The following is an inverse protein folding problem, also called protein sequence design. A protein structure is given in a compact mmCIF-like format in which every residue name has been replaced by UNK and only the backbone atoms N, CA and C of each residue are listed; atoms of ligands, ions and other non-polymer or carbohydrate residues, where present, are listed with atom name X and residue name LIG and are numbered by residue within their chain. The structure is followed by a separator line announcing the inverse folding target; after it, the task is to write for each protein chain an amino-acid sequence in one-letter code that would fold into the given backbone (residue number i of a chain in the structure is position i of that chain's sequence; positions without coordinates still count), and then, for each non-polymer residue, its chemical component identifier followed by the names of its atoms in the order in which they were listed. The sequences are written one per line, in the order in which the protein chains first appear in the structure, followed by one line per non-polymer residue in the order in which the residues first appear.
data_IF_598734085171
#
_entry.id   IF_598734085171
#
_cell.length_a   1.000
_cell.length_b   1.000
_cell.length_c   1.000
_cell.angle_alpha   90.00
_cell.angle_beta   90.00
_cell.angle_gamma   90.00
#
_symmetry.space_group_name_H-M   'P 1'
#
loop_
_entity.id
_entity.type
_entity.pdbx_description
1 polymer ?
#
# COMPACT_ATOMS: atom_id res chain seq x y z
N UNK A 1 18.34 7.73 17.54
CA UNK A 1 18.11 7.59 18.60
C UNK A 1 17.74 5.80 19.22
N UNK A 2 17.10 5.17 18.19
CA UNK A 2 16.10 4.01 18.31
C UNK A 2 17.41 2.95 17.82
N UNK A 3 18.38 3.18 17.46
CA UNK A 3 19.19 2.41 17.29
C UNK A 3 19.14 1.39 15.78
N UNK A 4 18.19 1.58 15.03
CA UNK A 4 17.93 1.44 13.92
C UNK A 4 18.58 1.29 13.08
N UNK A 5 19.14 0.37 12.12
CA UNK A 5 19.77 0.78 11.24
C UNK A 5 18.93 -0.63 9.94
N UNK A 6 19.62 -0.09 8.70
CA UNK A 6 19.29 -0.47 7.62
C UNK A 6 19.98 -1.17 6.49
N UNK A 7 20.02 -2.18 6.36
CA UNK A 7 21.64 -2.70 5.17
C UNK A 7 20.97 -2.81 3.85
N UNK A 8 21.33 -1.38 3.29
CA UNK A 8 20.70 -0.91 2.19
C UNK A 8 21.03 -1.79 0.80
N UNK A 9 21.99 -2.42 0.64
CA UNK A 9 22.36 -4.04 -0.11
C UNK A 9 20.86 -4.44 -0.55
N UNK A 10 20.32 -5.01 0.70
CA UNK A 10 19.58 -5.93 1.09
C UNK A 10 18.15 -5.42 0.67
N UNK A 11 17.94 -4.23 1.25
CA UNK A 11 16.54 -2.86 1.18
C UNK A 11 16.54 -2.98 -0.24
N UNK A 12 17.50 -3.04 -1.00
CA UNK A 12 17.30 -2.75 -2.73
C UNK A 12 17.42 -3.97 -3.47
N UNK A 13 17.83 -5.07 -3.09
CA UNK A 13 17.78 -6.88 -3.53
C UNK A 13 16.18 -6.77 -3.21
N UNK A 14 15.84 -6.94 -2.12
CA UNK A 14 14.32 -7.02 -1.83
C UNK A 14 13.31 -6.62 -2.82
N UNK A 15 13.72 -4.98 -2.88
CA UNK A 15 12.71 -3.90 -3.67
C UNK A 15 12.65 -4.19 -5.45
N UNK A 16 14.21 -4.44 -5.47
CA UNK A 16 14.50 -4.71 -7.30
C UNK A 16 13.21 -6.20 -7.55
N UNK A 17 13.97 -7.41 -6.77
CA UNK A 17 13.05 -8.82 -6.65
C UNK A 17 11.69 -8.65 -6.51
N UNK A 18 11.08 -8.15 -6.06
CA UNK A 18 9.65 -8.01 -5.84
C UNK A 18 8.97 -7.47 -6.88
N UNK A 19 9.66 -6.53 -7.29
CA UNK A 19 9.63 -5.48 -8.53
C UNK A 19 9.90 -6.28 -10.11
N UNK A 20 9.94 -7.78 -10.01
CA UNK A 20 10.87 -8.80 -10.94
C UNK A 20 11.72 -8.13 -12.34
N UNK A 21 12.33 -7.39 -11.08
CA UNK A 21 14.01 -6.68 -11.66
C UNK A 21 13.72 -5.88 -12.81
N UNK A 22 12.49 -5.04 -12.89
CA UNK A 22 11.87 -4.47 -14.33
C UNK A 22 11.61 -3.17 -13.39
N UNK A 23 12.05 -2.35 -12.67
CA UNK A 23 11.87 -1.17 -11.86
C UNK A 23 13.11 -0.01 -12.49
N UNK A 24 13.07 0.81 -12.17
CA UNK A 24 14.13 1.59 -12.76
C UNK A 24 15.03 1.86 -11.54
N UNK A 25 16.26 0.99 -10.97
CA UNK A 25 17.26 1.01 -10.09
C UNK A 25 17.84 2.43 -9.34
N UNK A 26 17.70 3.18 -10.79
CA UNK A 26 18.33 4.48 -9.91
C UNK A 26 17.60 5.22 -9.17
N UNK A 27 15.95 5.33 -10.12
CA UNK A 27 15.11 5.80 -9.07
C UNK A 27 14.90 5.45 -7.57
N UNK A 28 14.79 3.61 -7.51
CA UNK A 28 15.25 2.82 -6.37
C UNK A 28 16.46 3.64 -5.13
N UNK A 29 17.63 3.73 -5.92
CA UNK A 29 18.89 4.11 -5.41
C UNK A 29 18.43 5.29 -4.87
N UNK A 30 18.19 6.05 -5.88
CA UNK A 30 17.90 8.08 -5.37
C UNK A 30 16.88 8.15 -4.14
N UNK A 31 15.74 6.81 -3.95
CA UNK A 31 14.87 6.96 -2.60
C UNK A 31 15.68 6.41 -1.54
N UNK A 32 16.14 5.43 -1.50
CA UNK A 32 17.10 5.06 -0.33
C UNK A 32 17.73 6.40 0.24
N UNK A 33 18.45 6.74 -0.58
CA UNK A 33 19.99 8.22 -0.01
C UNK A 33 18.95 9.19 0.29
N UNK A 34 17.98 9.57 -0.19
CA UNK A 34 17.16 10.94 0.13
C UNK A 34 16.30 10.82 1.33
N UNK A 35 15.71 9.42 1.46
CA UNK A 35 14.83 9.10 2.91
C UNK A 35 14.86 9.80 3.75
N UNK A 36 16.23 9.66 4.47
CA UNK A 36 16.62 9.99 5.59
C UNK A 36 16.42 11.72 5.86
N UNK A 37 17.31 12.04 4.94
CA UNK A 37 17.46 13.49 4.80
C UNK A 37 15.62 14.28 4.75
N UNK A 38 14.80 13.63 3.92
CA UNK A 38 13.62 13.96 3.78
C UNK A 38 12.54 13.90 5.00
N UNK A 39 12.47 12.62 5.92
CA UNK A 39 11.91 12.26 6.78
C UNK A 39 12.61 13.06 7.92
N UNK A 40 13.63 13.32 7.80
CA UNK A 40 14.12 14.14 9.33
C UNK A 40 13.69 15.81 9.09
N UNK A 41 13.75 16.35 7.67
CA UNK A 41 12.75 17.03 7.09
C UNK A 41 11.81 17.45 7.95
N UNK A 42 11.00 15.98 7.52
CA UNK A 42 9.01 16.21 8.10
C UNK A 42 9.03 16.06 9.23
N UNK A 43 9.58 15.52 9.97
CA UNK A 43 9.70 15.12 11.62
C UNK A 43 10.31 16.94 12.05
N UNK A 44 10.86 17.54 12.00
CA UNK A 44 11.02 19.05 11.93
C UNK A 44 9.72 19.98 11.93
N UNK A 45 9.54 19.42 10.71
CA UNK A 45 8.24 20.05 10.27
C UNK A 45 7.10 20.25 11.68
N UNK A 46 7.03 18.56 11.52
CA UNK A 46 5.90 17.94 12.89
C UNK A 46 6.11 18.36 14.21
N UNK A 47 7.33 18.47 14.65
CA UNK A 47 7.59 19.19 15.72
C UNK A 47 7.02 20.78 15.90
N UNK A 48 7.55 21.25 15.13
CA UNK A 48 7.21 22.70 15.21
C UNK A 48 5.97 23.15 14.78
N UNK A 49 4.99 22.40 14.47
CA UNK A 49 3.95 22.38 14.34
C UNK A 49 3.03 21.55 15.67
N UNK A 50 3.31 21.03 16.61
CA UNK A 50 3.25 20.47 17.79
C UNK A 50 2.99 18.90 17.41
N UNK A 51 3.01 18.39 16.12
CA UNK A 51 3.03 17.09 15.63
C UNK A 51 4.05 15.92 17.15
N UNK A 52 3.63 15.16 17.86
CA UNK A 52 4.60 13.62 17.99
C UNK A 52 4.76 12.71 16.76
N UNK A 53 5.39 12.12 16.78
CA UNK A 53 5.92 10.99 15.94
C UNK A 53 6.69 9.70 16.53
N UNK A 54 5.89 8.25 16.50
CA UNK A 54 6.35 7.31 16.98
C UNK A 54 6.66 6.47 16.04
N UNK A 55 7.68 5.51 16.42
CA UNK A 55 7.77 4.46 15.16
C UNK A 55 7.55 2.82 15.68
N UNK A 56 6.27 2.51 15.02
CA UNK A 56 6.19 1.01 15.35
C UNK A 56 7.08 0.14 14.97
N UNK A 57 7.42 -1.23 15.29
CA UNK A 57 7.81 -2.38 14.91
C UNK A 57 6.70 -3.25 14.40
N UNK A 58 7.15 -3.80 13.27
CA UNK A 58 6.25 -4.75 12.92
C UNK A 58 6.75 -6.37 13.10
N UNK A 59 5.92 -7.37 12.42
CA UNK A 59 6.69 -8.40 12.29
C UNK A 59 7.69 -8.40 10.47
N UNK A 60 8.39 -9.60 11.03
CA UNK A 60 9.57 -9.65 9.79
C UNK A 60 8.61 -10.06 8.61
N UNK A 61 9.18 -9.85 7.54
CA UNK A 61 8.33 -10.16 6.41
C UNK A 61 8.88 -11.96 6.65
N UNK A 62 7.45 -12.69 6.34
CA UNK A 62 7.44 -13.76 5.77
C UNK A 62 8.76 -14.26 4.60
N UNK A 63 8.50 -13.42 3.48
CA UNK A 63 9.75 -13.73 2.66
C UNK A 63 11.44 -13.38 3.09
N UNK A 64 11.27 -12.78 3.88
CA UNK A 64 12.80 -11.94 4.70
C UNK A 64 12.57 -12.22 6.03
N UNK A 65 12.22 -12.89 7.06
CA UNK A 65 11.45 -12.92 8.20
C UNK A 65 12.81 -12.79 9.19
N UNK A 66 14.38 -12.73 8.61
CA UNK A 66 15.38 -12.23 9.39
C UNK A 66 15.55 -10.32 9.69
N UNK A 67 14.28 -9.71 9.10
CA UNK A 67 14.55 -8.71 8.60
C UNK A 67 13.09 -7.82 9.45
N UNK A 68 13.67 -7.28 10.58
CA UNK A 68 12.12 -6.37 11.39
C UNK A 68 11.87 -5.25 10.43
N UNK A 69 10.39 -5.20 10.62
CA UNK A 69 9.75 -4.04 9.49
C UNK A 69 9.63 -2.89 10.36
N UNK A 70 9.62 -1.60 10.09
CA UNK A 70 9.55 -0.39 11.04
C UNK A 70 8.44 0.55 10.50
N UNK A 71 7.45 0.96 11.08
CA UNK A 71 6.45 2.24 10.46
C UNK A 71 6.24 3.21 11.18
N UNK A 72 6.93 4.18 10.39
CA UNK A 72 6.85 5.44 11.67
C UNK A 72 5.25 5.25 11.40
N UNK A 73 4.43 6.44 12.51
CA UNK A 73 3.10 6.56 13.06
C UNK A 73 2.85 7.80 13.78
N UNK A 74 2.51 8.57 13.60
CA UNK A 74 1.67 10.25 14.03
C UNK A 74 1.30 9.83 14.78
N UNK A 75 1.18 10.82 16.38
CA UNK A 75 0.24 11.12 17.34
C UNK A 75 0.08 12.90 17.63
N UNK A 76 -0.36 12.84 18.42
CA UNK A 76 -0.48 14.31 19.12
C UNK A 76 -1.69 15.27 19.24
N UNK A 77 -1.73 16.88 19.75
CA UNK A 77 -3.33 17.12 19.97
C UNK A 77 -3.88 17.25 18.57
N UNK A 78 -2.95 17.38 17.16
CA UNK A 78 -3.25 17.77 15.81
C UNK A 78 -4.24 16.44 15.34
N UNK A 79 -3.76 15.05 15.84
CA UNK A 79 -4.34 14.01 15.51
C UNK A 79 -5.39 13.34 16.50
N UNK A 80 -5.98 13.72 17.08
CA UNK A 80 -7.06 13.77 17.77
C UNK A 80 -8.28 14.10 17.30
N UNK A 81 -8.16 15.26 16.46
CA UNK A 81 -9.06 16.19 15.38
C UNK A 81 -8.65 16.08 13.81
N UNK A 82 -7.87 15.25 13.33
CA UNK A 82 -7.84 14.97 11.98
C UNK A 82 -7.36 13.50 11.75
N UNK A 83 -7.26 13.07 10.55
CA UNK A 83 -6.57 11.74 10.12
C UNK A 83 -4.72 12.15 9.60
N UNK A 84 -3.79 11.12 9.70
CA UNK A 84 -2.38 10.98 9.26
C UNK A 84 -2.22 11.72 7.89
N UNK A 85 -3.29 11.70 7.22
CA UNK A 85 -3.46 12.46 5.33
C UNK A 85 -3.82 13.76 6.04
N UNK A 86 -5.37 14.28 6.47
CA UNK A 86 -5.43 15.70 6.78
C UNK A 86 -4.56 16.28 8.06
N UNK A 87 -3.58 15.93 8.43
CA UNK A 87 -2.47 16.64 9.48
C UNK A 87 -1.67 16.84 8.53
N UNK A 88 -1.44 15.93 7.70
CA UNK A 88 0.09 16.45 6.52
C UNK A 88 -0.24 17.66 5.61
N UNK A 89 -1.44 17.31 5.10
CA UNK A 89 -2.35 18.49 4.20
C UNK A 89 -2.54 19.93 4.86
N UNK A 90 -2.93 19.66 6.47
CA UNK A 90 -2.77 20.84 6.71
C UNK A 90 -1.82 21.71 7.25
N UNK A 91 -0.50 20.61 7.59
CA UNK A 91 0.49 21.19 7.72
C UNK A 91 1.80 22.17 6.68
N UNK A 92 1.53 21.05 5.55
CA UNK A 92 2.07 21.51 4.65
C UNK A 92 1.27 22.91 3.76
N UNK A 93 -0.49 22.58 4.17
CA UNK A 93 -0.45 23.79 3.89
C UNK A 93 -0.57 25.25 4.21
N UNK A 94 -0.65 25.15 5.88
CA UNK A 94 -0.20 26.60 6.70
C UNK A 94 1.17 26.54 6.73
N UNK A 95 2.33 25.66 6.28
CA UNK A 95 3.97 26.27 6.31
C UNK A 95 3.77 27.06 4.31
N UNK A 96 2.88 26.38 3.98
CA UNK A 96 3.04 27.10 2.51
C UNK A 96 2.37 28.54 2.59
N UNK A 97 1.51 28.46 3.08
CA UNK A 97 1.05 29.82 3.31
C UNK A 97 2.19 30.56 4.04
N UNK A 98 2.24 30.51 5.26
CA UNK A 98 3.65 30.83 6.20
C UNK A 98 4.67 31.66 5.00
N UNK A 99 4.96 31.29 3.77
CA UNK A 99 5.96 32.02 3.14
C UNK A 99 5.67 33.04 2.13
N UNK A 100 4.36 33.06 2.00
CA UNK A 100 3.69 33.92 1.06
C UNK A 100 3.98 33.89 -0.40
N UNK A 101 4.46 32.84 -0.42
CA UNK A 101 4.84 32.21 -2.19
C UNK A 101 4.10 31.24 -2.68
N UNK A 102 2.73 31.00 -2.10
CA UNK A 102 2.49 29.83 -2.48
C UNK A 102 0.64 30.52 -2.52
N UNK A 103 0.37 29.86 -3.84
CA UNK A 103 -1.33 30.10 -3.90
C UNK A 103 -2.03 29.06 -4.21
N UNK A 104 -2.83 28.82 -3.72
CA UNK A 104 -3.76 27.51 -3.66
C UNK A 104 -4.91 27.36 -4.38
N UNK A 105 -5.24 27.26 -5.41
CA UNK A 105 -6.39 27.23 -6.32
C UNK A 105 -7.45 25.88 -6.36
N UNK A 106 -8.11 26.29 -5.40
CA UNK A 106 -9.21 24.90 -5.71
C UNK A 106 -10.12 24.94 -6.35
N UNK A 107 -10.88 24.25 -6.66
CA UNK A 107 -12.03 23.75 -8.15
C UNK A 107 -11.59 24.60 -9.30
N UNK A 108 -10.19 24.19 -9.64
CA UNK A 108 -9.70 24.35 -10.85
C UNK A 108 -9.13 23.31 -11.49
N UNK A 109 -9.58 21.89 -11.74
CA UNK A 109 -9.33 20.97 -12.44
C UNK A 109 -8.30 21.51 -13.70
N UNK A 110 -7.13 21.17 -13.81
CA UNK A 110 -6.32 20.94 -15.20
C UNK A 110 -6.53 20.08 -15.67
N UNK A 111 -6.94 20.65 -17.40
CA UNK A 111 -7.38 20.17 -18.62
C UNK A 111 -6.44 19.94 -19.48
N UNK A 112 -5.56 20.53 -19.77
CA UNK A 112 -4.56 20.45 -20.89
C UNK A 112 -3.86 21.06 -20.58
N UNK A 113 -1.76 20.55 -20.93
CA UNK A 113 -1.01 21.33 -20.77
C UNK A 113 -0.44 21.94 -22.36
N UNK A 114 -0.13 23.27 -22.18
CA UNK A 114 0.63 24.47 -23.00
C UNK A 114 1.66 24.11 -23.47
N UNK A 115 2.40 23.97 -24.86
CA UNK A 115 3.79 23.75 -25.04
C UNK A 115 3.91 25.47 -26.52
N UNK A 116 5.51 25.47 -26.17
CA UNK A 116 5.73 26.57 -27.25
C UNK A 116 5.81 26.01 -28.30
N UNK A 117 6.77 26.91 -29.29
CA UNK A 117 6.82 25.58 -30.89
C UNK A 117 8.10 25.41 -30.63
N UNK A 118 8.76 24.89 -29.52
CA UNK A 118 10.32 23.96 -29.74
C UNK A 118 9.37 22.86 -28.47
N UNK A 119 8.23 22.46 -28.48
CA UNK A 119 7.71 21.41 -27.85
C UNK A 119 7.69 21.02 -26.20
N UNK A 120 8.77 22.69 -25.52
CA UNK A 120 8.49 22.54 -23.96
C UNK A 120 7.36 23.49 -23.83
N UNK A 121 6.72 22.30 -22.34
CA UNK A 121 5.67 22.66 -21.40
C UNK A 121 5.92 24.18 -20.86
N UNK A 122 5.13 25.20 -21.14
CA UNK A 122 5.23 26.09 -20.48
C UNK A 122 3.86 26.61 -19.67
N UNK A 123 2.82 25.98 -19.33
CA UNK A 123 1.96 26.25 -18.61
C UNK A 123 0.70 25.06 -18.70
N UNK A 124 -0.21 25.10 -17.61
CA UNK A 124 -1.57 24.39 -17.98
C UNK A 124 -2.78 25.29 -17.85
N UNK A 125 -3.73 24.59 -18.59
CA UNK A 125 -4.83 25.32 -18.66
C UNK A 125 -5.85 24.57 -17.37
N UNK A 126 -6.68 25.30 -17.11
CA UNK A 126 -7.66 24.92 -15.95
C UNK A 126 -9.17 25.23 -16.13
N UNK A 127 -10.11 24.62 -15.74
CA UNK A 127 -11.53 25.17 -15.87
C UNK A 127 -11.71 25.44 -14.43
N UNK A 128 -11.95 26.96 -14.75
CA UNK A 128 -12.75 28.05 -13.37
C UNK A 128 -13.80 27.80 -13.71
N UNK A 129 -15.11 28.17 -13.06
CA UNK A 129 -16.01 28.68 -12.78
C UNK A 129 -17.04 28.85 -13.96
N UNK A 130 -16.21 30.14 -14.37
CA UNK A 130 -16.54 31.03 -15.51
C UNK A 130 -15.68 30.62 -16.91
N UNK A 131 -15.12 29.64 -17.27
CA UNK A 131 -14.22 29.43 -18.38
C UNK A 131 -13.13 28.60 -17.81
N UNK A 132 -11.87 28.82 -18.80
CA UNK A 132 -10.70 28.52 -18.48
C UNK A 132 -9.54 29.83 -17.96
N UNK A 133 -8.97 29.06 -17.05
CA UNK A 133 -7.79 30.46 -17.18
C UNK A 133 -6.23 29.62 -17.40
N UNK A 134 -5.79 29.83 -17.93
CA UNK A 134 -4.29 29.95 -18.24
C UNK A 134 -3.36 29.98 -17.30
N UNK A 135 -2.36 29.08 -16.23
CA UNK A 135 -1.46 29.11 -15.80
C UNK A 135 0.01 28.72 -16.74
N UNK A 136 0.85 30.12 -15.99
CA UNK A 136 2.15 29.96 -17.23
C UNK A 136 3.17 29.42 -16.28
N UNK A 137 4.19 28.97 -16.79
CA UNK A 137 5.36 28.50 -15.87
C UNK A 137 6.46 28.74 -16.28
N UNK A 138 7.34 29.37 -15.50
CA UNK A 138 8.89 29.84 -16.14
C UNK A 138 10.21 29.01 -15.74
N UNK A 139 9.60 27.75 -14.58
CA UNK A 139 10.72 26.89 -14.34
C UNK A 139 10.14 25.43 -15.07
N UNK A 140 8.65 25.12 -14.91
CA UNK A 140 7.72 23.87 -15.40
C UNK A 140 6.80 23.34 -14.70
N UNK A 141 5.72 22.66 -15.12
CA UNK A 141 4.83 22.02 -14.87
C UNK A 141 5.00 20.90 -14.10
N UNK A 142 4.61 20.47 -13.15
CA UNK A 142 4.79 18.92 -12.13
C UNK A 142 3.35 18.29 -12.09
N UNK A 143 3.17 17.19 -12.86
CA UNK A 143 2.23 16.58 -12.66
C UNK A 143 2.08 16.09 -11.50
N UNK A 144 1.58 15.75 -9.99
CA UNK A 144 1.26 15.18 -8.99
C UNK A 144 -0.14 15.29 -8.59
N UNK A 145 -1.17 14.03 -9.70
CA UNK A 145 -2.11 14.17 -10.03
C UNK A 145 -2.94 13.22 -9.28
N UNK A 146 -2.32 12.04 -8.84
CA UNK A 146 -2.58 11.08 -8.54
C UNK A 146 -2.85 9.88 -9.27
N UNK A 147 -3.12 8.45 -8.96
CA UNK A 147 -3.04 7.35 -10.03
C UNK A 147 -4.17 7.22 -10.72
N UNK A 148 -4.71 6.00 -11.12
CA UNK A 148 -5.43 5.40 -12.17
C UNK A 148 -6.51 4.40 -11.34
N UNK A 149 -6.92 4.32 -10.40
CA UNK A 149 -7.83 3.56 -9.70
C UNK A 149 -8.80 3.72 -9.78
N UNK A 150 -9.83 4.89 -10.47
CA UNK A 150 -10.80 5.19 -10.88
C UNK A 150 -11.19 5.21 -12.06
N UNK A 151 -10.26 5.22 -12.82
CA UNK A 151 -10.15 4.73 -14.61
C UNK A 151 -10.42 3.05 -14.90
N UNK A 152 -11.92 2.88 -15.39
CA UNK A 152 -11.79 0.96 -16.18
C UNK A 152 -11.05 1.13 -17.20
N UNK A 153 -10.63 2.12 -18.07
CA UNK A 153 -9.87 1.84 -19.10
C UNK A 153 -8.35 1.77 -18.52
N UNK A 154 -7.92 2.23 -18.56
CA UNK A 154 -6.75 2.12 -17.98
C UNK A 154 -5.99 1.15 -16.78
N UNK A 155 -7.35 0.85 -16.34
CA UNK A 155 -6.82 -0.54 -15.33
C UNK A 155 -7.25 -1.98 -16.41
N UNK A 156 -7.96 -1.85 -17.56
CA UNK A 156 -8.37 -2.77 -18.60
C UNK A 156 -6.73 -2.65 -19.02
N UNK A 157 -6.15 -1.87 -19.20
CA UNK A 157 -4.90 -2.32 -20.08
C UNK A 157 -3.59 -2.11 -19.31
N UNK A 158 -3.31 -1.57 -18.50
CA UNK A 158 -2.18 -1.77 -17.21
C UNK A 158 -2.52 -2.03 -15.92
N UNK A 159 -3.40 -2.58 -15.66
CA UNK A 159 -3.39 -3.10 -14.10
C UNK A 159 -4.66 -3.84 -14.09
N UNK A 160 -5.28 -5.08 -15.22
CA UNK A 160 -6.66 -5.86 -14.83
C UNK A 160 -6.85 -6.98 -13.98
N UNK A 161 -5.74 -6.73 -12.88
CA UNK A 161 -5.73 -7.33 -11.77
C UNK A 161 -6.95 -6.85 -10.87
N UNK A 162 -6.71 -5.23 -10.70
CA UNK A 162 -7.80 -4.32 -10.10
C UNK A 162 -8.90 -4.55 -10.03
N UNK A 163 -9.32 -5.15 -11.11
CA UNK A 163 -10.90 -4.76 -11.75
C UNK A 163 -11.53 -6.14 -10.81
N UNK A 164 -10.29 -6.88 -9.90
CA UNK A 164 -10.85 -7.71 -9.52
C UNK A 164 -11.36 -8.26 -7.79
N UNK A 165 -10.91 -7.08 -7.11
CA UNK A 165 -10.81 -6.28 -5.94
C UNK A 165 -12.59 -6.13 -5.25
N UNK A 166 -12.68 -6.29 -4.24
CA UNK A 166 -14.34 -6.61 -3.52
C UNK A 166 -14.19 -5.23 -3.61
N UNK A 167 -13.15 -3.89 -3.14
CA UNK A 167 -13.54 -2.74 -3.18
C UNK A 167 -12.42 -2.01 -3.45
N UNK A 168 -12.55 -0.60 -3.91
CA UNK A 168 -11.24 0.19 -4.37
C UNK A 168 -11.39 1.27 -3.07
N UNK A 169 -10.37 1.08 -2.39
CA UNK A 169 -10.01 1.54 -1.11
C UNK A 169 -9.54 2.77 -1.07
N UNK A 170 -9.13 3.11 -2.34
CA UNK A 170 -8.57 4.64 -2.90
C UNK A 170 -9.16 5.74 -2.67
N UNK A 171 -8.29 6.93 -1.29
CA UNK A 171 -8.96 7.25 -0.83
C UNK A 171 -9.89 8.62 -2.13
N UNK A 172 -9.40 8.77 -2.64
CA UNK A 172 -10.00 9.77 -3.88
C UNK A 172 -10.25 9.32 -5.09
N UNK A 173 -11.75 9.67 -5.27
CA UNK A 173 -12.01 9.10 -6.44
C UNK A 173 -12.20 10.00 -7.74
N UNK A 174 -11.33 11.07 -7.73
CA UNK A 174 -10.58 11.88 -8.75
C UNK A 174 -9.51 11.54 -9.51
N UNK A 175 -8.65 9.91 -8.67
CA UNK A 175 -7.90 9.29 -9.67
C UNK A 175 -8.17 8.65 -10.77
N UNK A 176 -8.25 9.17 -11.99
CA UNK A 176 -8.82 8.79 -13.49
C UNK A 176 -8.00 8.92 -13.98
N UNK A 177 -6.49 9.43 -13.96
CA UNK A 177 -5.69 9.30 -15.22
C UNK A 177 -5.38 11.25 -15.59
N UNK A 178 -6.36 11.81 -14.73
CA UNK A 178 -6.42 13.29 -15.78
C UNK A 178 -4.82 13.91 -16.48
N UNK A 179 -3.70 14.00 -15.14
CA UNK A 179 -2.28 13.92 -15.54
C UNK A 179 -1.44 12.97 -16.44
N UNK A 180 -1.88 11.21 -16.84
CA UNK A 180 -1.29 10.42 -17.83
C UNK A 180 -2.20 11.03 -18.96
N UNK A 181 -3.26 11.38 -18.95
CA UNK A 181 -3.40 12.32 -20.52
C UNK A 181 -3.20 13.17 -20.51
N UNK A 182 -2.74 14.08 -20.27
CA UNK A 182 -2.44 15.44 -20.48
C UNK A 182 -0.55 15.12 -20.88
N UNK A 183 -0.21 14.37 -19.70
CA UNK A 183 1.66 13.54 -20.46
C UNK A 183 1.46 13.30 -21.92
N UNK A 184 0.25 12.41 -22.05
CA UNK A 184 0.14 11.32 -23.46
C UNK A 184 -0.16 12.71 -24.85
N UNK A 185 -0.90 13.63 -24.46
CA UNK A 185 -1.33 14.46 -25.61
C UNK A 185 -0.38 15.45 -25.89
N UNK A 186 0.86 15.23 -24.69
CA UNK A 186 2.15 16.36 -25.47
C UNK A 186 3.35 15.34 -25.26
N UNK A 187 3.10 14.24 -25.89
CA UNK A 187 4.53 12.84 -26.54
C UNK A 187 4.93 12.16 -25.09
N UNK A 188 4.36 12.57 -24.23
CA UNK A 188 4.83 11.71 -22.83
C UNK A 188 4.50 10.05 -23.26
N UNK A 189 5.17 9.23 -22.35
CA UNK A 189 5.20 7.90 -22.40
C UNK A 189 4.46 6.95 -21.45
N UNK A 190 4.33 6.01 -21.47
CA UNK A 190 4.04 5.17 -20.21
C UNK A 190 4.79 4.12 -20.14
N UNK A 191 5.18 3.88 -18.09
CA UNK A 191 6.02 2.47 -18.07
C UNK A 191 5.44 1.28 -18.61
N UNK A 192 6.21 0.66 -19.44
CA UNK A 192 5.55 -0.77 -19.19
C UNK A 192 4.47 -1.39 -18.22
N UNK A 193 3.72 -2.40 -19.44
CA UNK A 193 2.36 -3.54 -18.23
C UNK A 193 3.06 -4.33 -17.93
N UNK A 194 2.42 -5.14 -17.03
CA UNK A 194 1.41 -4.67 -16.19
C UNK A 194 2.21 -3.56 -14.88
N UNK A 195 0.99 -2.68 -14.33
CA UNK A 195 1.08 -2.10 -13.81
C UNK A 195 1.51 -2.64 -12.40
N UNK A 196 2.08 -1.86 -11.50
CA UNK A 196 1.91 -2.92 -9.94
C UNK A 196 0.77 -2.14 -9.51
N UNK A 197 0.05 -2.95 -8.52
CA UNK A 197 -1.33 -2.77 -7.57
C UNK A 197 -0.41 -2.77 -6.52
N UNK A 198 -1.08 -1.68 -5.29
CA UNK A 198 -1.23 -1.75 -3.93
C UNK A 198 -2.16 -2.62 -3.26
N UNK A 199 -2.40 -3.54 -3.09
CA UNK A 199 -3.80 -4.35 -2.50
C UNK A 199 -3.52 -4.89 -1.12
N UNK A 200 -4.57 -4.47 -0.70
CA UNK A 200 -4.40 -5.15 0.98
C UNK A 200 -5.82 -6.50 1.52
N UNK A 201 -5.57 -7.26 1.89
CA UNK A 201 -7.08 -8.42 1.69
C UNK A 201 -7.94 -7.60 3.37
N UNK A 202 -8.02 -6.08 2.98
CA UNK A 202 -8.95 -5.68 4.35
C UNK A 202 -10.30 -5.10 3.95
N UNK A 203 -10.62 -5.36 2.52
CA UNK A 203 -12.02 -4.79 2.19
C UNK A 203 -13.30 -5.13 2.82
N UNK A 204 -13.14 -6.01 3.90
CA UNK A 204 -13.82 -6.76 4.74
C UNK A 204 -13.30 -6.71 6.26
N UNK A 205 -12.70 -7.39 6.69
CA UNK A 205 -12.31 -7.72 8.30
C UNK A 205 -10.90 -7.25 8.08
N UNK A 206 -10.31 -6.27 9.25
CA UNK A 206 -9.18 -5.27 9.15
C UNK A 206 -7.92 -7.35 10.02
N UNK A 207 -8.64 -8.02 10.34
CA UNK A 207 -7.65 -9.30 10.85
C UNK A 207 -8.18 -10.04 10.26
N UNK A 208 -7.32 -11.01 9.96
CA UNK A 208 -7.33 -12.43 9.55
C UNK A 208 -6.52 -13.36 10.06
N UNK A 209 -5.06 -13.04 10.61
CA UNK A 209 -3.87 -14.09 10.57
C UNK A 209 -3.60 -14.76 9.85
N UNK A 210 -2.60 -15.84 9.58
CA UNK A 210 -2.31 -16.77 9.01
C UNK A 210 -2.97 -17.95 9.00
N UNK A 211 -4.31 -18.10 9.13
CA UNK A 211 -5.19 -19.24 9.78
C UNK A 211 -5.86 -19.82 8.13
N UNK A 212 -6.76 -20.71 8.14
CA UNK A 212 -7.12 -21.16 7.02
C UNK A 212 -7.88 -20.56 6.23
N UNK A 213 -7.88 -20.49 5.03
CA UNK A 213 -8.46 -19.72 4.13
C UNK A 213 -9.62 -20.36 3.29
N UNK A 214 -11.01 -20.20 3.31
CA UNK A 214 -12.15 -21.17 2.88
C UNK A 214 -12.79 -19.99 2.03
N UNK A 215 -12.47 -20.40 0.49
CA UNK A 215 -13.68 -19.66 -0.83
C UNK A 215 -14.99 -20.23 -0.25
N UNK A 216 -15.83 -19.49 -0.86
CA UNK A 216 -17.30 -19.64 -1.26
C UNK A 216 -17.81 -20.97 -1.47
N UNK A 217 -16.69 -21.61 -2.39
CA UNK A 217 -16.95 -23.06 -3.01
C UNK A 217 -16.38 -23.99 -1.71
N UNK A 218 -16.10 -23.29 -0.31
CA UNK A 218 -15.67 -24.75 0.53
C UNK A 218 -14.39 -25.05 0.74
N UNK A 219 -13.79 -24.54 -0.03
CA UNK A 219 -12.32 -25.29 -0.80
C UNK A 219 -11.46 -24.27 -0.50
N UNK A 220 -10.10 -25.24 0.61
CA UNK A 220 -8.58 -24.32 0.75
C UNK A 220 -8.09 -24.37 -0.91
N UNK A 221 -7.49 -23.27 -1.28
CA UNK A 221 -7.02 -23.11 -2.34
C UNK A 221 -5.65 -21.90 -2.47
N UNK A 222 -4.72 -21.79 -1.37
CA UNK A 222 -3.45 -21.57 -0.97
C UNK A 222 -2.70 -21.88 0.15
N UNK A 223 -1.58 -21.66 0.21
CA UNK A 223 -1.06 -21.55 1.27
C UNK A 223 -0.96 -19.73 1.42
N UNK A 224 -1.88 -19.74 3.14
CA UNK A 224 -2.36 -18.61 3.63
C UNK A 224 -1.23 -17.88 4.49
N UNK A 225 -0.18 -18.73 4.70
CA UNK A 225 1.13 -18.29 5.60
C UNK A 225 1.68 -17.45 4.17
N UNK A 226 1.62 -16.10 3.51
CA UNK A 226 2.25 -15.08 2.88
C UNK A 226 1.76 -14.16 2.22
N UNK A 227 2.55 -13.31 1.84
CA UNK A 227 2.67 -11.62 2.00
C UNK A 227 1.37 -11.47 1.72
N UNK A 228 0.80 -9.61 1.91
CA UNK A 228 0.17 -9.52 1.86
C UNK A 228 -0.75 -9.16 0.66
N UNK A 229 0.09 -8.93 -0.45
CA UNK A 229 -0.41 -9.07 -2.18
C UNK A 229 -0.76 -10.53 -2.58
N UNK A 230 0.20 -11.55 -2.16
CA UNK A 230 0.16 -12.45 -2.18
C UNK A 230 -1.02 -13.24 -1.79
N UNK A 231 -1.86 -12.70 -0.51
CA UNK A 231 -3.42 -13.01 -0.10
C UNK A 231 -4.16 -12.78 -1.01
N UNK A 232 -4.22 -11.08 -1.37
CA UNK A 232 -4.91 -10.76 -2.45
C UNK A 232 -4.65 -11.61 -4.05
N UNK A 233 -3.96 -11.76 -4.19
CA UNK A 233 -3.62 -12.35 -5.64
C UNK A 233 -4.20 -13.91 -5.33
N UNK A 234 -3.99 -13.93 -4.61
CA UNK A 234 -4.38 -16.11 -4.12
C UNK A 234 -6.07 -15.96 -4.03
N UNK A 235 -6.48 -15.30 -3.72
CA UNK A 235 -8.13 -15.12 -3.61
C UNK A 235 -8.51 -15.04 -4.48
N UNK A 236 -8.24 -14.22 -5.65
CA UNK A 236 -8.82 -13.73 -6.68
C UNK A 236 -8.20 -14.61 -7.85
N UNK A 237 -7.31 -15.05 -7.99
CA UNK A 237 -6.41 -16.18 -9.37
C UNK A 237 -6.96 -17.91 -8.33
N UNK A 238 -6.21 -18.18 -7.43
CA UNK A 238 -6.75 -19.44 -7.29
C UNK A 238 -7.69 -19.35 -6.27
N UNK A 239 -8.42 -18.58 -6.03
CA UNK A 239 -9.93 -19.20 -5.29
C UNK A 239 -10.72 -18.99 -6.19
N UNK A 240 -10.36 -18.49 -7.06
CA UNK A 240 -11.73 -17.32 -8.31
C UNK A 240 -12.67 -16.71 -7.59
N UNK A 241 -12.65 -16.10 -6.37
CA UNK A 241 -13.35 -15.53 -6.11
C UNK A 241 -13.22 -13.77 -5.70
N UNK A 242 -13.82 -12.72 -5.20
CA UNK A 242 -13.17 -11.84 -4.27
C UNK A 242 -13.67 -11.69 -2.53
N UNK A 243 -13.17 -12.57 -2.34
CA UNK A 243 -13.13 -12.75 -1.05
C UNK A 243 -13.32 -14.29 -0.33
N UNK A 244 -12.70 -14.57 0.68
CA UNK A 244 -12.51 -15.63 1.46
C UNK A 244 -13.24 -15.73 3.09
N UNK A 245 -13.13 -16.93 3.42
CA UNK A 245 -12.90 -16.67 5.17
C UNK A 245 -11.52 -17.52 6.03
N UNK A 246 -10.99 -16.63 6.27
CA UNK A 246 -10.27 -17.33 7.74
C UNK A 246 -10.65 -17.63 8.40
N UNK A 247 -10.70 -19.34 8.73
CA UNK A 247 -11.36 -19.59 9.87
C UNK A 247 -10.00 -19.75 11.17
N UNK A 248 -10.88 -20.02 12.22
CA UNK A 248 -9.78 -20.15 13.51
C UNK A 248 -10.42 -20.40 14.74
N UNK A 249 -9.92 -20.73 15.34
CA UNK A 249 -10.30 -21.55 17.10
C UNK A 249 -10.01 -20.31 18.25
N UNK A 250 -10.75 -20.90 19.63
CA UNK A 250 -10.36 -20.46 20.64
C UNK A 250 -8.79 -20.04 21.05
N UNK A 251 -7.97 -20.72 20.47
CA UNK A 251 -6.69 -20.41 20.76
C UNK A 251 -5.80 -19.56 19.56
N UNK A 252 -6.69 -18.72 18.98
CA UNK A 252 -6.48 -17.69 18.00
C UNK A 252 -4.86 -16.37 18.20
N UNK A 253 -5.66 -15.96 19.80
CA UNK A 253 -4.54 -15.06 20.14
C UNK A 253 -2.73 -15.74 20.55
N UNK A 254 -2.74 -17.10 21.79
CA UNK A 254 -2.03 -17.73 21.41
C UNK A 254 -1.32 -18.25 19.90
N UNK A 255 -1.88 -18.53 19.05
CA UNK A 255 -1.31 -19.08 17.88
C UNK A 255 -1.04 -17.83 16.74
N UNK A 256 -1.89 -16.55 16.91
CA UNK A 256 -0.97 -15.71 16.47
C UNK A 256 0.14 -15.05 16.87
N UNK A 257 0.32 -15.06 18.11
CA UNK A 257 1.65 -14.60 18.78
C UNK A 257 2.57 -15.39 18.53
N UNK A 258 2.61 -17.21 18.44
CA UNK A 258 3.45 -17.46 17.83
C UNK A 258 3.78 -17.50 16.73
N UNK A 259 3.00 -17.46 15.67
CA UNK A 259 2.96 -17.07 13.74
C UNK A 259 4.08 -16.02 13.72
N UNK A 260 3.74 -14.69 14.73
CA UNK A 260 4.30 -13.56 14.57
C UNK A 260 5.71 -13.63 14.92
N UNK A 261 6.55 -14.30 15.63
CA UNK A 261 8.11 -14.73 15.25
C UNK A 261 8.60 -15.37 14.19
N UNK A 262 7.65 -15.75 13.09
CA UNK A 262 7.75 -16.19 11.42
C UNK A 262 7.87 -15.33 10.51
N UNK A 263 7.05 -13.75 11.19
CA UNK A 263 6.14 -13.13 10.19
C UNK A 263 5.33 -13.42 9.60
N UNK A 264 4.60 -14.50 10.33
CA UNK A 264 3.27 -15.20 10.25
C UNK A 264 1.63 -13.74 9.92
N UNK A 265 0.91 -13.46 9.64
CA UNK A 265 -0.67 -12.85 9.28
C UNK A 265 0.30 -11.70 8.74
N UNK A 266 -0.14 -10.64 8.95
CA UNK A 266 -0.39 -9.10 8.24
C UNK A 266 0.83 -8.51 8.96
N UNK A 267 1.96 -7.52 7.93
CA UNK A 267 2.33 -6.53 8.51
C UNK A 267 1.99 -6.05 9.83
N UNK A 268 0.79 -5.47 9.72
CA UNK A 268 0.06 -4.73 10.98
C UNK A 268 -0.75 -5.86 11.89
N UNK A 269 -0.82 -6.84 11.45
CA UNK A 269 -0.89 -7.66 12.74
C UNK A 269 -0.19 -7.65 14.18
N UNK A 270 1.02 -7.32 13.80
CA UNK A 270 2.87 -7.07 14.54
C UNK A 270 3.03 -5.73 15.12
N UNK A 271 2.57 -4.72 14.66
CA UNK A 271 2.39 -3.38 14.85
C UNK A 271 2.12 -3.43 16.32
N UNK A 272 3.27 -3.07 16.75
CA UNK A 272 3.15 -2.18 18.46
C UNK A 272 4.33 -1.49 18.76
N UNK A 273 4.25 -0.68 19.80
CA UNK A 273 5.04 0.45 20.17
C UNK A 273 6.58 -0.52 20.34
N UNK A 274 7.85 0.30 19.77
CA UNK A 274 9.24 -0.37 20.16
C UNK A 274 9.00 -0.75 21.44
N UNK A 275 9.46 -1.89 21.91
CA UNK A 275 9.92 -2.46 23.64
C UNK A 275 8.92 -2.96 24.11
N UNK A 276 7.60 -3.33 23.55
CA UNK A 276 6.64 -4.45 23.48
C UNK A 276 6.41 -5.49 22.85
N UNK A 277 5.60 -6.28 23.26
CA UNK A 277 5.75 -7.52 22.69
C UNK A 277 4.61 -8.02 21.62
N UNK A 278 5.25 -9.23 20.99
CA UNK A 278 3.90 -10.04 20.13
C UNK A 278 2.61 -10.26 20.77
N UNK A 279 2.71 -10.62 22.09
CA UNK A 279 1.95 -11.22 22.76
C UNK A 279 1.13 -10.18 23.27
N UNK A 280 1.56 -8.57 23.30
CA UNK A 280 0.62 -7.15 23.53
C UNK A 280 0.10 -7.37 22.39
N UNK A 281 0.77 -7.00 20.79
CA UNK A 281 -0.09 -7.30 19.44
C UNK A 281 -1.08 -8.40 19.10
N UNK A 282 -0.80 -9.54 19.66
CA UNK A 282 -2.03 -10.83 19.58
C UNK A 282 -3.31 -9.90 20.17
N UNK A 283 -3.13 -9.36 21.65
CA UNK A 283 -4.29 -9.21 22.55
C UNK A 283 -5.10 -7.91 21.53
N UNK A 284 -4.55 -7.00 20.89
CA UNK A 284 -5.32 -6.16 20.20
C UNK A 284 -5.89 -6.74 19.24
N UNK A 285 -5.46 -7.74 18.52
CA UNK A 285 -6.17 -8.65 17.62
C UNK A 285 -7.22 -9.02 17.79
N UNK A 286 -7.02 -9.93 18.79
CA UNK A 286 -8.22 -10.72 19.84
C UNK A 286 -9.31 -9.63 19.96
N UNK A 287 -9.09 -8.59 20.56
CA UNK A 287 -10.06 -7.22 21.18
C UNK A 287 -11.01 -6.76 19.68
N UNK A 288 -9.97 -6.51 18.93
CA UNK A 288 -10.39 -5.88 17.27
C UNK A 288 -11.51 -7.51 16.81
N UNK A 289 -11.09 -8.98 16.99
CA UNK A 289 -11.48 -9.53 16.27
C UNK A 289 -13.14 -9.83 16.94
N UNK A 290 -13.27 -9.62 18.43
CA UNK A 290 -14.63 -9.21 19.23
C UNK A 290 -15.12 -8.31 19.25
N UNK A 291 -15.12 -6.93 19.03
CA UNK A 291 -15.21 -5.98 18.41
C UNK A 291 -15.88 -6.26 17.62
N UNK A 292 -15.10 -6.19 16.36
CA UNK A 292 -15.60 -6.90 14.66
C UNK A 292 -17.12 -7.64 14.82
N UNK A 293 -16.83 -8.72 15.48
CA UNK A 293 -18.11 -9.92 16.04
C UNK A 293 -19.60 -9.14 16.46
N UNK A 294 -19.12 -8.02 16.98
CA UNK A 294 -20.60 -7.19 18.02
C UNK A 294 -20.88 -6.10 16.70
N UNK A 295 -20.13 -5.11 15.85
CA UNK A 295 -19.32 -3.88 15.57
C UNK A 295 -19.97 -4.02 13.68
N UNK A 296 -19.43 -5.45 13.09
CA UNK A 296 -19.32 -5.70 11.86
C UNK A 296 -19.93 -6.89 11.48
N UNK A 297 -20.81 -7.58 12.11
CA UNK A 297 -20.96 -8.66 11.91
C UNK A 297 -21.48 -9.34 10.68
N UNK A 298 -21.14 -8.98 9.53
CA UNK A 298 -21.09 -9.32 8.15
C UNK A 298 -19.62 -9.31 7.53
N UNK A 299 -18.63 -8.87 8.61
CA UNK A 299 -17.30 -9.50 8.27
C UNK A 299 -16.89 -10.26 9.69
N UNK A 300 -17.19 -10.24 10.27
CA UNK A 300 -16.82 -11.37 11.93
C UNK A 300 -18.21 -12.28 12.33
N UNK A 301 -17.68 -13.45 11.89
CA UNK A 301 -18.28 -14.07 12.64
C UNK A 301 -17.79 -15.37 14.20
N UNK A 302 -19.05 -15.44 14.86
CA UNK A 302 -18.58 -16.56 16.07
C UNK A 302 -19.49 -16.81 16.00
N UNK A 303 -19.20 -18.68 16.77
CA UNK A 303 -20.28 -19.51 17.38
C UNK A 303 -19.26 -20.69 18.30
N UNK A 304 -20.27 -21.12 18.50
CA UNK A 304 -20.08 -22.68 19.55
C UNK A 304 -19.82 -23.88 19.00
N UNK A 305 -19.98 -24.00 17.90
CA UNK A 305 -19.82 -25.40 16.67
C UNK A 305 -19.17 -24.50 15.41
N UNK A 306 -18.55 -25.65 14.90
CA UNK A 306 -17.93 -25.25 13.57
C UNK A 306 -19.35 -25.49 12.76
N UNK A 307 -20.68 -26.28 12.97
CA UNK A 307 -21.92 -25.99 11.86
C UNK A 307 -22.47 -25.06 11.97
N UNK A 308 -22.72 -24.31 13.66
CA UNK A 308 -22.92 -23.47 13.60
C UNK A 308 -22.11 -21.67 12.87
N UNK A 309 -21.25 -21.76 12.70
CA UNK A 309 -20.04 -20.85 11.82
C UNK A 309 -20.61 -20.93 10.73
N UNK A 310 -20.87 -22.37 10.48
CA UNK A 310 -20.58 -22.61 8.72
C UNK A 310 -22.03 -21.80 8.05
N UNK A 311 -23.01 -22.43 8.67
CA UNK A 311 -24.50 -21.78 8.39
C UNK A 311 -24.34 -20.00 8.56
N UNK A 312 -23.58 -19.37 9.62
CA UNK A 312 -23.46 -17.76 8.97
C UNK A 312 -22.72 -17.27 7.83
N UNK A 313 -21.77 -17.96 7.17
CA UNK A 313 -21.15 -17.97 6.28
C UNK A 313 -21.77 -18.35 4.54
N UNK A 314 -21.68 -17.48 3.48
CA UNK A 314 -21.79 -18.05 2.09
C UNK A 314 -20.64 -18.98 2.08
N UNK A 315 -20.93 -19.83 2.48
CA UNK A 315 -19.56 -21.27 1.53
C UNK A 315 -20.73 -22.11 1.80
N UNK A 316 -19.99 -23.20 0.60
CA UNK A 316 -20.80 -24.55 0.73
C UNK A 316 -20.24 -25.04 2.19
N UNK A 317 -21.62 -25.23 2.35
CA UNK A 317 -20.61 -26.13 4.06
C UNK A 317 -20.49 -27.27 4.15
N UNK A 318 -20.90 -28.31 3.53
CA UNK A 318 -20.69 -29.83 3.69
C UNK A 318 -19.37 -29.97 3.01
N UNK A 319 -18.69 -29.00 1.66
CA UNK A 319 -17.03 -28.84 1.60
C UNK A 319 -16.31 -28.06 2.29
N UNK A 320 -16.59 -27.16 3.22
CA UNK A 320 -16.18 -26.27 3.82
C UNK A 320 -15.88 -26.88 5.16
N UNK A 321 -16.93 -28.24 5.13
CA UNK A 321 -16.54 -28.81 6.89
C UNK A 321 -15.66 -29.78 6.37
N UNK A 322 -15.87 -30.51 5.27
CA UNK A 322 -14.31 -31.53 4.90
C UNK A 322 -12.93 -31.08 4.79
N UNK A 323 -12.77 -29.31 4.28
CA UNK A 323 -11.96 -28.82 4.28
C UNK A 323 -11.15 -28.83 5.64
N UNK A 324 -11.97 -28.32 6.68
CA UNK A 324 -11.34 -27.95 7.97
C UNK A 324 -11.02 -29.19 8.12
N UNK A 325 -12.23 -30.24 8.28
CA UNK A 325 -11.46 -31.94 8.83
C UNK A 325 -9.90 -31.56 8.15
N UNK A 326 -9.76 -31.58 7.02
CA UNK A 326 -8.14 -32.39 6.19
C UNK A 326 -7.55 -31.65 6.93
N UNK A 327 -7.55 -30.40 7.02
CA UNK A 327 -6.43 -28.99 7.57
C UNK A 327 -6.53 -29.64 9.36
N UNK A 328 -7.51 -30.08 9.71
CA UNK A 328 -6.91 -30.59 11.09
C UNK A 328 -5.91 -32.00 11.09
N UNK A 329 -6.32 -32.85 10.39
CA UNK A 329 -5.32 -33.72 9.46
C UNK A 329 -3.77 -33.49 9.20
N UNK A 330 -3.87 -32.47 8.68
CA UNK A 330 -3.00 -31.90 8.20
C UNK A 330 -1.71 -31.09 9.50
N UNK A 331 -2.89 -30.29 10.19
CA UNK A 331 -2.27 -30.08 11.50
C UNK A 331 -1.88 -30.80 12.71
N UNK A 332 -2.88 -32.37 12.59
CA UNK A 332 -2.12 -33.66 13.79
C UNK A 332 -0.64 -34.40 12.91
N UNK A 333 -0.74 -34.31 11.36
CA UNK A 333 0.48 -34.72 10.82
C UNK A 333 1.87 -33.83 10.94
N UNK A 334 1.54 -32.55 11.29
CA UNK A 334 2.77 -31.69 11.05
C UNK A 334 3.56 -31.07 10.03
N UNK A 335 2.42 -31.57 9.25
CA UNK A 335 3.23 -31.50 7.76
C UNK A 335 2.05 -31.14 6.79
N UNK A 336 2.44 -29.92 6.48
CA UNK A 336 1.10 -29.83 4.55
C UNK A 336 1.47 -30.24 3.36
N UNK A 337 0.68 -31.55 2.95
CA UNK A 337 0.88 -31.91 1.75
C UNK A 337 0.29 -31.37 0.72
N UNK A 338 -0.68 -30.41 1.16
CA UNK A 338 -1.76 -29.69 0.09
C UNK A 338 -0.80 -28.85 -0.68
N UNK A 339 -0.65 -27.78 0.13
CA UNK A 339 0.17 -26.37 0.24
C UNK A 339 1.18 -26.28 0.28
N UNK A 340 2.03 -26.81 1.24
CA UNK A 340 3.08 -26.65 1.84
C UNK A 340 3.51 -25.97 2.60
N UNK A 341 2.34 -25.27 3.44
CA UNK A 341 2.38 -24.55 4.63
C UNK A 341 3.19 -25.31 5.79
N UNK A 342 4.13 -24.24 6.37
CA UNK A 342 4.87 -24.25 7.20
C UNK A 342 4.62 -24.64 8.22
N UNK A 343 5.38 -25.61 9.05
CA UNK A 343 4.59 -26.22 10.23
C UNK A 343 4.49 -25.32 11.58
N UNK A 344 5.25 -24.58 11.79
CA UNK A 344 4.80 -23.26 12.60
C UNK A 344 3.81 -22.16 12.44
N UNK A 345 2.91 -22.63 11.26
CA UNK A 345 1.83 -21.88 10.84
C UNK A 345 0.62 -23.03 10.79
N UNK A 346 0.58 -24.02 10.90
CA UNK A 346 0.07 -24.90 11.69
C UNK A 346 -1.07 -25.10 13.03
N UNK A 347 -2.21 -24.57 12.88
CA UNK A 347 -3.04 -24.69 13.91
C UNK A 347 -4.12 -24.78 13.61
N UNK A 348 -4.70 -25.93 14.30
CA UNK A 348 -5.96 -27.06 14.20
C UNK A 348 -6.81 -25.96 14.96
N UNK A 349 -7.96 -26.01 14.28
CA UNK A 349 -9.46 -25.89 14.48
C UNK A 349 -10.19 -27.01 15.04
N UNK A 350 -10.14 -27.07 16.77
CA UNK A 350 -10.96 -28.09 16.90
C UNK A 350 -11.96 -27.19 18.62
N UNK A 351 -11.15 -26.22 18.95
CA UNK A 351 -11.76 -25.77 20.40
C UNK A 351 -12.44 -24.34 20.00
N UNK A 352 -14.06 -24.58 20.27
CA UNK A 352 -14.79 -23.26 20.69
C UNK A 352 -14.53 -22.30 21.33
N UNK A 353 -15.05 -21.32 21.37
CA UNK A 353 -15.92 -20.58 20.04
C UNK A 353 -15.01 -20.46 18.92
N UNK A 354 -15.57 -20.97 17.78
CA UNK A 354 -15.07 -20.71 16.70
C UNK A 354 -15.44 -19.30 16.16
N UNK A 355 -14.50 -18.70 15.20
CA UNK A 355 -14.47 -17.52 14.41
C UNK A 355 -14.24 -17.75 12.86
N UNK A 356 -14.79 -16.72 12.10
CA UNK A 356 -14.52 -16.52 10.78
C UNK A 356 -14.27 -14.84 10.68
N UNK A 357 -13.49 -14.56 10.18
CA UNK A 357 -12.81 -13.14 9.46
C UNK A 357 -13.21 -13.16 7.86
N UNK A 358 -13.80 -11.81 7.49
CA UNK A 358 -13.90 -12.24 5.98
C UNK A 358 -12.77 -11.31 5.54
N UNK A 359 -11.74 -12.44 4.30
CA UNK A 359 -10.62 -11.66 3.96
C UNK A 359 -11.25 -11.52 2.76
N UNK A 360 -10.75 -10.34 1.95
CA UNK A 360 -10.79 -9.73 1.00
C UNK A 360 -10.30 -8.61 -0.02
N UNK A 361 -9.68 -8.75 -0.85
CA UNK A 361 -8.90 -8.10 -1.47
C UNK A 361 -9.64 -6.67 -1.84
N UNK A 362 -8.84 -5.65 -1.30
CA UNK A 362 -9.23 -4.16 -1.83
C UNK A 362 -8.37 -3.33 -2.30
N UNK A 363 -8.39 -2.46 -3.42
CA UNK A 363 -7.21 -1.37 -4.12
C UNK A 363 -7.02 -0.32 -2.99
N UNK A 364 -5.55 0.01 -2.77
CA UNK A 364 -5.67 1.33 -2.50
C UNK A 364 -4.99 2.20 -3.35
N UNK A 365 -4.31 1.59 -4.30
CA UNK A 365 -3.90 2.28 -5.79
C UNK A 365 -2.76 1.36 -7.31
N UNK A 366 -2.90 2.39 -8.16
CA UNK A 366 -2.03 1.87 -8.84
C UNK A 366 -0.81 2.90 -8.80
N UNK A 367 0.40 1.75 -8.85
CA UNK A 367 2.04 2.54 -8.34
C UNK A 367 2.42 2.34 -9.67
N UNK A 368 1.94 2.52 -11.36
CA UNK A 368 2.59 2.41 -12.33
C UNK A 368 2.13 3.95 -12.96
N UNK A 369 2.64 4.37 -13.96
CA UNK A 369 2.20 5.35 -14.67
C UNK A 369 3.05 6.13 -15.94
N UNK A 370 3.60 7.29 -15.80
CA UNK A 370 4.45 8.00 -16.62
C UNK A 370 5.64 7.70 -16.78
N UNK A 371 6.08 7.53 -17.68
CA UNK A 371 7.43 6.95 -17.89
C UNK A 371 8.77 8.33 -17.32
N UNK A 372 9.39 8.29 -16.68
CA UNK A 372 10.51 9.17 -16.03
C UNK A 372 11.94 9.20 -15.84
N UNK A 373 12.13 10.37 -15.92
CA UNK A 373 14.09 10.31 -15.72
C UNK A 373 14.63 10.30 -14.29
N UNK A 374 15.29 9.90 -14.21
CA UNK A 374 16.22 10.23 -12.27
C UNK A 374 15.65 11.77 -11.83
N UNK A 375 15.50 12.77 -12.87
CA UNK A 375 15.45 13.67 -12.55
C UNK A 375 13.88 14.19 -12.23
N UNK A 376 12.69 13.41 -12.67
CA UNK A 376 10.91 13.55 -12.58
C UNK A 376 10.99 13.36 -13.84
N UNK A 377 11.84 14.27 -14.75
CA UNK A 377 11.25 14.78 -16.36
C UNK A 377 10.64 13.91 -16.75
N UNK A 378 9.02 13.60 -17.57
CA UNK A 378 8.48 13.08 -18.14
C UNK A 378 9.12 12.67 -19.66
N UNK A 379 9.19 11.61 -20.21
CA UNK A 379 10.18 11.18 -20.95
C UNK A 379 9.00 10.14 -22.26
N UNK A 380 9.67 10.70 -23.31
CA UNK A 380 9.15 9.93 -24.42
C UNK A 380 9.64 8.89 -24.78
N UNK A 381 8.76 8.38 -25.60
CA UNK A 381 9.04 6.48 -26.16
C UNK A 381 10.84 6.25 -26.33
N UNK A 382 11.69 7.26 -26.57
CA UNK A 382 12.53 7.30 -27.07
C UNK A 382 13.55 7.95 -25.91
N UNK A 383 13.12 7.95 -24.90
CA UNK A 383 13.74 8.20 -23.06
C UNK A 383 14.55 9.59 -23.21
N UNK A 384 13.35 10.64 -24.67
CA UNK A 384 13.90 12.06 -24.22
C UNK A 384 13.07 12.79 -23.36
N UNK A 385 13.74 13.24 -22.13
CA UNK A 385 12.62 14.54 -21.78
C UNK A 385 11.97 15.35 -22.52
N UNK A 386 10.46 15.32 -21.99
CA UNK A 386 9.98 17.03 -22.13
C UNK A 386 10.15 17.77 -21.54
N UNK A 387 10.97 19.02 -21.91
CA UNK A 387 11.71 20.19 -21.47
C UNK A 387 10.08 21.08 -20.73
N UNK A 388 10.78 20.50 -19.72
CA UNK A 388 9.02 22.08 -18.81
C UNK A 388 8.51 21.24 -18.17
N UNK A 389 8.79 19.98 -18.16
CA UNK A 389 7.03 18.31 -17.76
C UNK A 389 7.52 17.73 -16.38
N UNK A 390 7.45 17.62 -15.90
CA UNK A 390 7.58 16.43 -14.67
C UNK A 390 6.52 16.12 -14.01
N UNK A 391 6.65 15.08 -13.44
CA UNK A 391 5.67 14.06 -12.74
C UNK A 391 6.45 13.28 -11.77
N UNK A 392 5.28 13.06 -10.67
CA UNK A 392 5.87 12.50 -9.31
C UNK A 392 4.88 12.00 -8.52
N UNK A 393 5.29 11.14 -7.60
CA UNK A 393 4.21 10.56 -6.87
C UNK A 393 3.47 9.23 -7.49
N UNK A 394 2.38 8.98 -6.97
CA UNK A 394 1.56 7.62 -8.12
C UNK A 394 1.25 8.18 -9.46
N UNK A 395 1.40 9.51 -9.69
CA UNK A 395 0.89 9.86 -11.12
C UNK A 395 2.39 8.88 -12.02
N UNK A 396 3.51 9.13 -11.58
CA UNK A 396 4.53 8.72 -12.06
C UNK A 396 4.65 7.35 -12.17
N UNK A 397 5.59 6.88 -13.21
CA UNK A 397 5.87 5.31 -12.99
C UNK A 397 7.37 5.12 -12.95
N UNK A 398 7.91 3.69 -13.19
CA UNK A 398 9.24 3.55 -12.86
C UNK A 398 9.59 2.75 -11.78
N UNK A 399 9.67 3.64 -10.65
CA UNK A 399 10.02 3.28 -9.51
C UNK A 399 9.66 1.66 -9.35
N UNK A 400 8.53 1.12 -9.10
CA UNK A 400 8.02 0.37 -9.12
C UNK A 400 7.58 -0.52 -10.49
N UNK A 401 7.63 -1.76 -10.31
CA UNK A 401 7.08 -2.46 -11.38
C UNK A 401 6.48 -3.73 -11.39
N UNK A 402 5.38 -5.27 -11.89
CA UNK A 402 4.96 -5.92 -11.46
C UNK A 402 3.82 -5.95 -10.08
N UNK A 403 4.77 -5.61 -9.46
CA UNK A 403 4.55 -5.70 -7.79
C UNK A 403 4.59 -4.75 -6.88
N UNK A 404 4.32 -4.57 -5.94
CA UNK A 404 4.42 -2.95 -5.12
C UNK A 404 5.02 -4.12 -3.81
N UNK A 405 6.47 -3.22 -3.24
CA UNK A 405 7.58 -4.02 -2.56
C UNK A 405 7.24 -3.22 -1.04
N UNK A 406 5.96 -4.14 -0.83
CA UNK A 406 4.97 -4.16 0.51
C UNK A 406 6.28 -4.12 1.73
N UNK A 407 7.26 -5.11 1.69
CA UNK A 407 8.44 -5.17 2.59
C UNK A 407 9.27 -4.31 2.91
N UNK A 408 9.27 -3.27 1.89
CA UNK A 408 9.65 -2.20 2.47
C UNK A 408 8.85 -1.04 2.67
N UNK A 409 8.42 -0.96 3.81
CA UNK A 409 6.91 -0.29 4.43
C UNK A 409 7.25 1.23 4.17
N UNK A 410 5.79 2.11 3.99
CA UNK A 410 5.60 2.59 3.67
C UNK A 410 6.42 3.95 3.04
N UNK A 411 7.00 3.00 1.81
CA UNK A 411 7.34 3.45 0.77
C UNK A 411 6.58 4.09 -0.05
N UNK A 412 5.36 4.43 -0.42
CA UNK A 412 4.29 5.17 -1.50
C UNK A 412 4.39 6.50 -0.96
N UNK A 413 3.93 6.48 0.16
CA UNK A 413 3.86 7.74 1.07
C UNK A 413 5.40 8.53 0.98
N UNK A 414 6.24 7.43 1.65
CA UNK A 414 7.47 7.83 1.34
C UNK A 414 8.51 8.50 -0.11
N UNK A 415 7.77 7.76 -0.98
CA UNK A 415 8.10 8.55 -2.51
C UNK A 415 7.44 9.73 -2.73
N UNK A 416 6.33 10.11 -1.98
CA UNK A 416 5.74 11.07 -2.46
C UNK A 416 6.75 12.41 -1.58
N UNK A 417 7.16 11.74 -0.56
CA UNK A 417 7.77 12.91 0.34
C UNK A 417 9.40 13.54 -0.90
N UNK A 418 9.93 12.39 -0.82
CA UNK A 418 11.23 12.38 -1.58
C UNK A 418 11.25 12.66 -2.51
N UNK A 419 10.61 12.27 -3.94
CA UNK A 419 10.17 12.90 -4.86
C UNK A 419 9.52 14.29 -4.94
N UNK A 420 8.54 14.69 -4.25
CA UNK A 420 7.97 16.61 -4.20
C UNK A 420 8.98 16.97 -3.40
N UNK A 421 9.86 16.43 -2.22
CA UNK A 421 11.13 17.82 -2.12
C UNK A 421 12.29 17.12 -3.05
N UNK A 422 13.11 16.74 -3.43
CA UNK A 422 13.49 16.60 -4.03
C UNK A 422 13.64 17.48 -5.67
N UNK A 423 12.95 17.15 -6.01
CA UNK A 423 12.61 17.99 -7.23
C UNK A 423 11.86 19.65 -6.88
N UNK A 424 11.39 20.07 -5.88
CA UNK A 424 11.38 21.28 -5.04
C UNK A 424 12.21 22.06 -5.31
N UNK A 425 13.25 21.25 -4.46
CA UNK A 425 14.74 21.57 -4.51
C UNK A 425 15.74 22.18 -5.93
N UNK A 426 15.45 20.88 -6.87
CA UNK A 426 16.18 21.09 -8.23
C UNK A 426 15.21 22.29 -8.71
N UNK A 427 13.89 22.59 -8.45
CA UNK A 427 13.51 23.42 -9.87
C UNK A 427 14.02 24.85 -9.20
N UNK A 428 14.24 24.69 -7.53
CA UNK A 428 14.71 25.76 -6.58
C UNK A 428 16.12 26.09 -6.97
N UNK A 429 16.70 25.24 -7.52
CA UNK A 429 18.35 25.45 -8.01
C UNK A 429 19.08 25.62 -6.08
N UNK A 430 18.36 24.55 -5.46
CA UNK A 430 19.10 24.38 -4.07
C UNK A 430 19.31 23.10 -3.84
N UNK A 431 19.12 22.15 -4.79
CA UNK A 431 19.34 20.66 -4.81
C UNK A 431 20.38 20.67 -4.42
N UNK A 432 21.33 20.56 -3.22
CA UNK A 432 22.80 19.61 -3.44
C UNK A 432 22.62 18.12 -3.36
N UNK A 433 23.15 17.03 -4.33
CA UNK A 433 23.32 15.92 -4.32
C UNK A 433 23.71 15.24 -3.02
N UNK A 434 23.37 14.39 -2.19
CA UNK A 434 23.79 13.64 -1.09
C UNK A 434 25.42 13.09 -1.79
N UNK A 435 26.49 13.50 -1.30
CA UNK A 435 27.46 12.65 -1.93
C UNK A 435 27.86 11.63 -0.90
N UNK A 436 27.46 10.54 -2.26
CA UNK A 436 27.74 9.25 -1.66
C UNK A 436 29.15 8.72 -0.91
#
# INVERSE_FOLDING_TARGET
ELGISFDLPVEMERWVSTCGNRCRESLVAKWFRESERCMNWLLDLAEKNGATCMVTVGSRSIVHPEIDCYHMVSGGPLFEQHTVADFVEYMFEAEAKATGNVEFVYESPAVQLVQDASGKVTGAVCKAKDGYVQYNATKGVVLATGDVSYNDEYLDEFAPIAKKVMARLCADKGNVGDGHNMAAWVGGSFQAAPWPTMMHPQAAAFYHGPFLFVNPDGKRFMNEATWVQGKCVGIMVNGGHDHAWSIFDANFEDDNTASLEYGGGMFWDSFRPVGSTYADASAANAATVEKGVTDTPDNYKKADTIEELLKQLDVDQAEAKKTIDRYNEICEAGADTDFFKESHFLFPIKQGPFYACKVAPGLLGVCGGIHISDNFEVLTSDNKPIQGLYAIGNCAGDIYAYDYPINVQGNSHGRCLVEGKCLGEQLAGVYDKVKA
#
